data_IF_975533554606
#
_entry.id   IF_975533554606
#
_cell.length_a   1.000
_cell.length_b   1.000
_cell.length_c   1.000
_cell.angle_alpha   90.00
_cell.angle_beta   90.00
_cell.angle_gamma   90.00
#
_symmetry.space_group_name_H-M   'P 1'
#
loop_
_entity.id
_entity.type
_entity.pdbx_description
1 polymer ?
#
# COMPACT_ATOMS: atom_id res chain seq x y z
N UNK A 1 12.87 -30.12 -14.92
CA UNK A 1 13.53 -29.42 -15.20
C UNK A 1 12.69 -28.89 -15.83
N UNK A 2 11.74 -27.04 -15.37
CA UNK A 2 10.22 -26.45 -15.78
C UNK A 2 10.48 -26.37 -16.97
N UNK A 3 9.42 -27.30 -17.67
CA UNK A 3 9.23 -26.40 -19.26
C UNK A 3 9.27 -25.33 -19.10
N UNK A 4 9.58 -24.78 -20.85
CA UNK A 4 9.38 -23.45 -20.80
C UNK A 4 8.41 -22.41 -20.84
N UNK A 5 7.34 -23.08 -20.68
CA UNK A 5 6.07 -22.81 -20.08
C UNK A 5 5.47 -22.41 -18.68
N UNK A 6 6.25 -22.91 -17.70
CA UNK A 6 6.12 -22.79 -16.88
C UNK A 6 6.78 -21.75 -15.65
N UNK A 7 8.10 -21.61 -16.85
CA UNK A 7 8.66 -19.95 -16.73
C UNK A 7 8.02 -19.24 -16.89
N UNK A 8 7.59 -18.97 -18.33
CA UNK A 8 6.34 -17.93 -18.86
C UNK A 8 5.59 -17.67 -17.76
N UNK A 9 5.02 -18.84 -17.16
CA UNK A 9 3.75 -18.48 -16.56
C UNK A 9 4.33 -17.68 -14.85
N UNK A 10 5.36 -18.17 -14.52
CA UNK A 10 5.74 -17.85 -13.20
C UNK A 10 6.22 -16.37 -13.58
N UNK A 11 6.57 -15.99 -14.50
CA UNK A 11 7.34 -14.63 -15.26
C UNK A 11 6.01 -13.61 -14.87
N UNK A 12 5.06 -14.46 -15.78
CA UNK A 12 3.50 -13.08 -15.60
C UNK A 12 2.82 -13.04 -14.48
N UNK A 13 3.19 -14.27 -13.35
CA UNK A 13 2.82 -13.84 -12.21
C UNK A 13 3.59 -12.53 -11.59
N UNK A 14 4.87 -12.79 -11.73
CA UNK A 14 5.35 -11.78 -10.69
C UNK A 14 5.70 -10.33 -11.42
N UNK A 15 5.61 -10.10 -12.85
CA UNK A 15 5.34 -9.28 -13.55
C UNK A 15 4.04 -8.51 -13.24
N UNK A 16 3.01 -9.10 -13.36
CA UNK A 16 1.36 -8.61 -12.87
C UNK A 16 1.45 -8.43 -11.36
N UNK A 17 2.16 -8.98 -10.38
CA UNK A 17 2.37 -8.50 -8.76
C UNK A 17 3.28 -7.47 -8.63
N UNK A 18 4.47 -7.33 -9.54
CA UNK A 18 4.93 -6.06 -9.46
C UNK A 18 4.18 -4.79 -9.57
N UNK A 19 3.52 -4.64 -10.69
CA UNK A 19 2.31 -3.77 -11.16
C UNK A 19 1.21 -3.62 -10.28
N UNK A 20 0.70 -4.51 -9.48
CA UNK A 20 -0.68 -4.61 -8.65
C UNK A 20 0.04 -3.15 -7.47
N UNK A 21 1.48 -4.04 -7.38
CA UNK A 21 2.34 -3.18 -5.93
C UNK A 21 2.80 -1.83 -6.26
N UNK A 22 3.37 -1.66 -7.18
CA UNK A 22 3.62 -0.54 -8.04
C UNK A 22 1.97 0.63 -7.96
N UNK A 23 1.03 -0.06 -8.00
CA UNK A 23 -0.07 1.20 -8.51
C UNK A 23 -0.64 0.99 -7.05
N UNK A 24 -0.51 0.62 -6.17
CA UNK A 24 -0.66 0.32 -4.61
C UNK A 24 0.02 1.73 -3.82
N UNK A 25 1.27 1.61 -4.49
CA UNK A 25 2.02 2.37 -3.75
C UNK A 25 1.82 4.10 -3.79
N UNK A 26 1.99 4.03 -5.22
CA UNK A 26 1.68 5.53 -6.21
C UNK A 26 0.41 5.69 -5.37
N UNK A 27 -0.88 5.18 -5.35
CA UNK A 27 -2.17 5.06 -4.71
C UNK A 27 -2.24 5.69 -3.49
N UNK A 28 -1.35 5.30 -2.36
CA UNK A 28 -1.06 5.35 -0.92
C UNK A 28 -0.02 7.30 -0.75
N UNK A 29 1.23 6.85 -1.60
CA UNK A 29 1.43 8.38 -1.69
C UNK A 29 0.95 9.10 -2.11
N UNK A 30 0.28 9.37 -2.90
CA UNK A 30 -1.26 10.23 -3.60
C UNK A 30 -1.43 10.83 -2.34
N UNK A 31 -2.54 10.29 -1.70
CA UNK A 31 -3.86 10.12 -1.11
C UNK A 31 -3.15 10.05 0.60
N UNK A 32 -2.73 9.71 0.87
CA UNK A 32 -2.29 9.14 2.65
C UNK A 32 -1.83 11.12 3.09
N UNK A 33 -0.86 11.73 2.18
CA UNK A 33 -0.39 12.66 2.61
C UNK A 33 -1.55 14.05 2.49
N UNK A 34 -2.29 14.12 1.17
CA UNK A 34 -3.45 14.83 1.01
C UNK A 34 -4.35 14.74 2.40
N UNK A 35 -4.79 13.72 2.61
CA UNK A 35 -6.01 13.30 3.73
C UNK A 35 -5.64 13.56 4.88
N UNK A 36 -3.88 13.63 5.52
CA UNK A 36 -3.44 13.40 6.40
C UNK A 36 -3.22 15.34 6.79
N UNK A 37 -2.94 16.03 5.53
CA UNK A 37 -2.74 17.51 5.84
C UNK A 37 -4.19 18.48 5.76
N UNK A 38 -4.86 18.26 5.41
CA UNK A 38 -6.79 18.97 5.44
C UNK A 38 -6.77 18.53 6.96
N UNK A 39 -6.36 17.79 7.87
CA UNK A 39 -5.95 17.85 9.43
C UNK A 39 -4.94 18.54 10.06
N UNK A 40 -4.27 18.82 9.13
CA UNK A 40 -2.67 19.93 10.01
C UNK A 40 -3.50 21.34 9.58
N UNK A 41 -3.26 21.95 10.83
CA UNK A 41 -3.26 23.52 11.25
C UNK A 41 -2.81 24.41 10.94
N UNK A 42 -2.58 25.63 10.56
CA UNK A 42 -1.66 26.40 10.08
C UNK A 42 -0.40 26.35 11.07
N UNK A 43 -0.84 26.30 12.28
CA UNK A 43 0.63 25.59 12.75
C UNK A 43 1.53 24.40 13.11
N UNK A 44 1.07 23.74 11.79
CA UNK A 44 1.93 22.36 11.50
C UNK A 44 1.87 22.27 10.25
N UNK A 45 2.52 22.51 9.33
CA UNK A 45 2.61 22.84 7.68
C UNK A 45 2.92 21.56 7.22
N UNK A 46 3.07 20.12 7.95
CA UNK A 46 4.06 18.93 6.89
C UNK A 46 2.97 18.02 7.76
N UNK A 47 2.02 17.51 7.14
CA UNK A 47 1.22 16.33 7.22
C UNK A 47 1.95 15.13 8.19
N UNK A 48 3.30 15.34 8.00
CA UNK A 48 4.06 13.71 9.02
C UNK A 48 4.42 14.39 10.32
N UNK A 49 4.20 15.34 10.72
CA UNK A 49 4.28 16.53 11.93
C UNK A 49 4.19 15.61 13.06
N UNK A 50 2.65 15.28 12.97
CA UNK A 50 2.41 14.59 14.62
C UNK A 50 1.92 13.20 14.39
N UNK A 51 2.72 12.29 13.20
CA UNK A 51 2.49 10.68 13.49
C UNK A 51 3.24 10.05 14.13
N UNK A 52 2.50 8.80 14.47
CA UNK A 52 2.76 8.43 15.62
C UNK A 52 3.36 6.90 15.11
N UNK A 53 4.64 7.71 15.10
CA UNK A 53 5.81 6.88 14.16
C UNK A 53 6.46 5.74 15.27
N UNK A 54 6.48 4.89 14.72
CA UNK A 54 8.05 3.91 15.61
C UNK A 54 9.41 4.26 14.76
N UNK A 55 10.35 3.64 15.80
CA UNK A 55 11.72 4.26 15.21
C UNK A 55 12.29 3.11 13.92
N UNK A 56 11.71 2.55 13.18
CA UNK A 56 11.80 2.63 12.10
C UNK A 56 11.04 3.56 10.93
N UNK A 57 9.94 3.80 11.62
CA UNK A 57 9.20 5.07 10.42
C UNK A 57 9.44 6.25 10.71
N UNK A 58 10.51 6.48 12.06
CA UNK A 58 11.76 7.78 11.21
C UNK A 58 11.83 7.83 10.83
N UNK A 59 13.31 6.65 10.96
CA UNK A 59 14.52 6.45 9.88
C UNK A 59 13.61 6.51 8.61
N UNK A 60 12.57 5.68 8.42
CA UNK A 60 12.68 5.69 7.01
C UNK A 60 11.99 7.05 6.19
N UNK A 61 11.63 7.78 7.23
CA UNK A 61 10.88 9.45 7.12
C UNK A 61 12.61 10.48 7.02
N UNK A 62 13.13 10.33 8.26
CA UNK A 62 14.59 10.76 7.78
C UNK A 62 15.54 10.84 6.79
N UNK A 63 14.89 9.89 6.28
CA UNK A 63 15.96 9.32 4.89
C UNK A 63 15.35 9.78 4.03
N UNK A 64 13.96 9.79 3.57
CA UNK A 64 12.93 10.49 2.94
C UNK A 64 13.10 11.95 2.04
N UNK A 65 13.58 12.80 4.05
CA UNK A 65 13.48 14.13 4.26
C UNK A 65 14.78 14.58 3.54
N UNK A 66 16.24 13.88 3.97
CA UNK A 66 17.16 13.60 3.46
C UNK A 66 17.38 13.97 2.14
N UNK A 67 16.70 13.49 1.53
CA UNK A 67 16.74 13.30 -0.11
C UNK A 67 15.81 14.43 -1.01
N UNK A 68 14.56 14.28 -0.13
CA UNK A 68 13.66 15.55 -0.60
C UNK A 68 12.49 16.11 0.38
N UNK A 69 12.89 17.10 1.06
CA UNK A 69 12.09 17.85 2.16
C UNK A 69 11.19 18.21 1.61
N UNK A 70 11.38 18.37 0.26
CA UNK A 70 9.39 19.17 -0.33
C UNK A 70 8.76 18.27 -0.72
N UNK A 71 8.76 17.00 -0.52
CA UNK A 71 7.91 15.51 -1.02
C UNK A 71 9.02 14.68 -0.70
N UNK A 72 8.77 14.20 0.39
CA UNK A 72 9.67 12.96 1.33
C UNK A 72 8.62 11.66 1.13
N UNK A 73 7.56 12.26 0.41
CA UNK A 73 6.42 10.88 0.48
C UNK A 73 7.23 10.02 -0.93
N UNK A 74 7.66 11.19 -1.86
CA UNK A 74 8.35 10.06 -3.22
C UNK A 74 9.26 9.21 -2.88
N UNK A 75 9.87 9.05 -1.40
CA UNK A 75 11.06 8.39 -1.10
C UNK A 75 10.63 7.08 -0.02
N UNK A 76 9.72 7.26 0.80
CA UNK A 76 8.66 6.80 1.54
C UNK A 76 8.77 5.03 1.18
N UNK A 77 8.90 3.55 1.58
CA UNK A 77 8.42 2.60 1.06
C UNK A 77 7.27 2.40 1.54
N UNK A 78 6.89 0.93 0.90
CA UNK A 78 5.70 0.80 1.15
C UNK A 78 5.06 0.20 2.72
N UNK A 79 6.46 -0.39 3.33
CA UNK A 79 6.52 -0.52 4.86
C UNK A 79 6.03 0.36 5.78
N UNK A 80 6.24 1.62 5.39
CA UNK A 80 6.06 2.89 5.90
C UNK A 80 4.34 3.21 5.75
N UNK A 81 3.66 3.38 4.43
CA UNK A 81 2.22 3.32 4.41
C UNK A 81 1.02 2.20 5.44
N UNK A 82 1.75 0.85 5.27
CA UNK A 82 1.54 -0.20 5.94
C UNK A 82 1.53 0.19 7.20
N UNK A 83 2.41 0.57 8.18
CA UNK A 83 2.33 1.04 9.35
C UNK A 83 1.59 2.01 9.84
N UNK A 84 1.17 2.98 9.15
CA UNK A 84 -0.12 4.01 9.21
C UNK A 84 -1.27 3.79 8.88
N UNK A 85 -1.33 2.32 8.35
CA UNK A 85 -2.28 1.41 8.23
C UNK A 85 -2.83 0.43 9.21
N UNK A 86 -2.00 0.11 9.97
CA UNK A 86 -2.17 -0.77 10.72
C UNK A 86 -2.63 -0.89 11.96
N UNK A 87 -3.16 -1.78 12.70
CA UNK A 87 -3.77 -1.78 14.23
C UNK A 87 -3.82 -0.53 14.71
N UNK A 88 -2.76 -0.79 15.24
CA UNK A 88 -2.14 0.35 16.00
C UNK A 88 -2.49 1.56 16.33
N UNK A 89 -2.92 2.08 14.88
CA UNK A 89 -3.27 3.28 14.18
C UNK A 89 -4.81 3.46 13.67
N UNK A 90 -5.66 2.73 14.37
CA UNK A 90 -6.86 3.04 14.12
C UNK A 90 -7.44 4.54 14.97
N UNK A 91 -7.08 4.55 16.34
CA UNK A 91 -7.77 5.29 17.29
C UNK A 91 -6.83 6.94 16.83
N UNK A 92 -5.48 6.53 16.13
CA UNK A 92 -5.26 8.01 16.03
C UNK A 92 -4.94 8.41 14.36
N UNK A 93 -5.08 7.65 13.61
CA UNK A 93 -4.77 8.36 12.39
C UNK A 93 -5.90 7.70 11.48
N UNK A 94 -6.98 6.56 11.84
CA UNK A 94 -8.14 5.65 11.04
C UNK A 94 -9.35 6.43 10.92
N UNK A 95 -9.28 6.78 12.57
CA UNK A 95 -10.73 7.21 12.70
C UNK A 95 -10.68 9.14 12.18
N UNK A 96 -9.57 9.52 12.74
CA UNK A 96 -9.85 10.83 12.61
C UNK A 96 -9.73 11.33 10.73
N UNK A 97 -9.21 10.19 10.76
CA UNK A 97 -8.78 10.70 8.66
C UNK A 97 -8.80 10.15 7.68
N UNK A 98 -7.77 8.70 8.30
CA UNK A 98 -6.69 8.01 6.94
C UNK A 98 -8.48 6.90 6.33
N UNK A 99 -9.04 6.61 7.02
CA UNK A 99 -10.72 5.99 6.68
C UNK A 99 -10.90 6.69 5.24
N UNK A 100 -10.88 8.15 5.09
CA UNK A 100 -11.03 8.87 3.80
C UNK A 100 -10.35 8.47 2.51
N UNK A 101 -9.18 8.02 2.96
CA UNK A 101 -8.45 7.46 1.30
C UNK A 101 -9.42 6.18 0.53
N UNK A 102 -9.83 5.32 1.24
CA UNK A 102 -11.03 4.47 0.49
C UNK A 102 -12.36 4.61 0.45
N UNK A 103 -12.95 5.76 -0.97
CA UNK A 103 -13.92 6.60 -0.93
C UNK A 103 -15.59 5.21 -1.48
N UNK A 104 -14.78 4.23 -1.74
CA UNK A 104 -15.82 3.17 -2.56
C UNK A 104 -16.19 1.86 -1.18
N UNK A 105 -15.37 1.99 0.21
CA UNK A 105 -16.06 1.08 1.23
C UNK A 105 -17.27 1.87 1.93
N UNK A 106 -18.42 1.32 2.06
CA UNK A 106 -19.82 1.85 2.88
C UNK A 106 -18.99 1.61 4.59
N UNK A 107 -19.04 2.59 4.74
CA UNK A 107 -18.90 2.63 6.58
C UNK A 107 -17.55 2.60 6.77
N UNK A 108 -16.57 3.06 6.32
CA UNK A 108 -14.96 2.98 6.47
C UNK A 108 -14.48 3.01 8.42
N UNK A 109 -15.53 3.70 8.85
CA UNK A 109 -14.76 3.81 10.31
C UNK A 109 -15.26 2.54 11.17
N UNK A 110 -16.23 1.52 10.69
CA UNK A 110 -16.35 0.07 11.36
C UNK A 110 -14.57 -0.62 11.40
N UNK A 111 -14.65 -0.96 12.48
CA UNK A 111 -13.36 -1.83 12.89
C UNK A 111 -13.20 -3.24 12.01
N UNK A 112 -14.33 -3.75 11.66
CA UNK A 112 -13.96 -4.91 10.91
C UNK A 112 -13.21 -4.39 9.69
N UNK A 113 -13.75 -3.55 9.01
CA UNK A 113 -13.62 -3.13 7.63
C UNK A 113 -12.26 -2.61 7.78
N UNK A 114 -11.60 -1.68 8.66
CA UNK A 114 -10.46 -1.51 9.16
C UNK A 114 -9.20 -2.80 9.25
N UNK A 115 -9.70 -3.89 10.06
CA UNK A 115 -9.17 -5.09 9.94
C UNK A 115 -8.75 -5.74 8.90
N UNK A 116 -9.84 -5.91 7.82
CA UNK A 116 -10.00 -6.50 6.38
C UNK A 116 -8.61 -5.52 5.84
N UNK A 117 -8.44 -4.32 6.14
CA UNK A 117 -7.41 -3.31 5.11
C UNK A 117 -6.43 -3.79 5.96
N UNK A 118 -6.15 -3.43 6.86
CA UNK A 118 -4.79 -3.99 8.07
C UNK A 118 -4.45 -5.42 7.82
N UNK A 119 -5.52 -6.33 7.27
CA UNK A 119 -4.85 -7.77 6.61
C UNK A 119 -4.16 -7.90 4.73
N UNK A 120 -5.10 -6.89 4.54
CA UNK A 120 -4.88 -6.83 2.86
C UNK A 120 -3.12 -5.79 2.62
N UNK A 121 -3.12 -4.75 3.79
CA UNK A 121 -1.71 -4.13 3.49
C UNK A 121 -0.77 -4.86 4.46
N UNK A 122 -1.11 -6.16 5.22
CA UNK A 122 0.33 -7.18 5.51
C UNK A 122 0.42 -7.77 4.48
N UNK A 123 -1.04 -8.35 3.51
CA UNK A 123 -0.34 -9.63 2.41
C UNK A 123 0.07 -8.58 1.21
N UNK A 124 -0.22 -7.49 1.10
CA UNK A 124 0.10 -6.78 0.04
C UNK A 124 2.13 -5.95 0.26
N UNK A 125 2.53 -5.95 1.58
CA UNK A 125 3.72 -6.15 2.23
C UNK A 125 4.47 -7.21 1.70
N UNK A 126 3.33 -8.75 2.22
CA UNK A 126 4.39 -9.57 1.86
C UNK A 126 4.89 -10.69 -0.04
N UNK A 127 3.33 -9.61 -0.42
CA UNK A 127 3.60 -9.93 -1.94
C UNK A 127 5.01 -8.79 -2.73
N UNK A 128 5.05 -7.73 -2.27
CA UNK A 128 6.18 -7.05 -2.72
C UNK A 128 7.34 -7.91 -2.23
N UNK A 129 7.82 -8.44 -0.89
CA UNK A 129 8.85 -9.15 -0.42
C UNK A 129 9.04 -10.35 -1.58
N UNK A 130 7.71 -10.91 -1.77
CA UNK A 130 8.21 -12.03 -2.67
C UNK A 130 8.68 -11.66 -4.10
N UNK A 131 7.87 -10.67 -4.70
CA UNK A 131 8.26 -9.98 -5.86
C UNK A 131 9.96 -9.57 -5.55
N UNK A 132 10.17 -8.80 -5.33
CA UNK A 132 11.64 -7.97 -4.92
C UNK A 132 12.69 -9.69 -4.68
N UNK A 133 12.30 -10.21 -4.35
CA UNK A 133 13.36 -11.43 -4.00
C UNK A 133 13.48 -12.68 -4.80
N UNK A 134 12.23 -12.36 -6.18
CA UNK A 134 11.68 -13.73 -6.88
C UNK A 134 11.47 -14.99 -6.01
N UNK A 135 10.81 -14.76 -4.89
CA UNK A 135 10.48 -15.85 -3.88
C UNK A 135 9.56 -16.97 -4.56
N UNK A 136 10.09 -18.29 -5.06
CA UNK A 136 9.31 -18.93 -6.16
C UNK A 136 8.53 -19.88 -5.55
N UNK A 137 8.92 -20.15 -3.98
CA UNK A 137 7.89 -20.63 -2.95
C UNK A 137 6.60 -19.98 -2.81
N UNK A 138 6.64 -18.76 -3.01
CA UNK A 138 5.58 -17.89 -3.27
C UNK A 138 4.22 -17.91 -4.29
N UNK A 139 4.86 -18.93 -4.98
CA UNK A 139 3.89 -18.60 -6.20
C UNK A 139 2.73 -19.24 -6.61
N UNK A 140 2.06 -20.13 -5.68
CA UNK A 140 1.11 -20.83 -5.09
C UNK A 140 0.16 -19.77 -4.06
N UNK A 141 0.92 -18.99 -3.87
CA UNK A 141 -0.30 -17.65 -3.07
C UNK A 141 0.35 -16.28 -3.56
N UNK A 142 0.75 -16.48 -4.91
CA UNK A 142 0.18 -14.80 -4.98
C UNK A 142 -1.10 -14.86 -6.26
N UNK A 143 -1.23 -15.50 -6.50
CA UNK A 143 -2.89 -14.89 -6.98
C UNK A 143 -4.03 -14.75 -5.83
N UNK A 144 -3.91 -15.45 -4.92
CA UNK A 144 -4.48 -14.62 -3.68
C UNK A 144 -4.28 -13.38 -2.81
N UNK A 145 -2.84 -13.33 -3.00
CA UNK A 145 -1.95 -12.26 -2.76
C UNK A 145 -2.50 -10.52 -3.77
N UNK A 146 -2.63 -11.12 -4.79
CA UNK A 146 -2.88 -10.39 -5.90
C UNK A 146 -4.66 -9.64 -5.82
N UNK A 147 -5.51 -10.75 -5.69
CA UNK A 147 -6.66 -10.34 -5.56
C UNK A 147 -7.01 -9.93 -4.05
N UNK A 148 -6.13 -9.74 -3.08
CA UNK A 148 -6.32 -8.65 -2.00
C UNK A 148 -5.63 -7.41 -2.20
N UNK A 149 -4.96 -7.36 -2.99
CA UNK A 149 -4.40 -5.93 -3.44
C UNK A 149 -5.25 -4.97 -4.53
N UNK A 150 -5.75 -5.97 -5.98
CA UNK A 150 -6.45 -5.11 -5.99
C UNK A 150 -7.95 -5.19 -5.55
N UNK A 151 -8.48 -5.48 -4.29
CA UNK A 151 -9.50 -5.04 -3.71
C UNK A 151 -8.80 -3.71 -2.96
N UNK A 152 -8.19 -3.74 -2.57
CA UNK A 152 -7.52 -2.42 -2.21
C UNK A 152 -7.27 -1.38 -3.30
N UNK A 153 -6.80 -1.69 -4.05
CA UNK A 153 -6.86 -0.64 -5.48
C UNK A 153 -8.27 -0.18 -6.07
N UNK A 154 -9.28 -1.60 -5.97
CA UNK A 154 -10.50 -0.96 -6.17
C UNK A 154 -11.38 0.00 -5.19
N UNK A 155 -10.98 -0.09 -3.80
CA UNK A 155 -11.59 0.60 -2.62
C UNK A 155 -10.65 2.23 -2.24
N UNK A 156 -9.54 1.61 -2.94
CA UNK A 156 -8.97 3.40 -3.30
C UNK A 156 -9.40 4.07 -4.34
N UNK A 157 -10.10 3.85 -5.12
CA UNK A 157 -10.88 4.59 -6.25
C UNK A 157 -10.00 4.56 -7.57
N UNK A 158 -8.97 3.50 -7.59
CA UNK A 158 -8.16 2.69 -9.12
C UNK A 158 -9.03 2.43 -9.93
N UNK A 159 -9.39 2.67 -11.02
CA UNK A 159 -10.18 1.58 -12.01
C UNK A 159 -9.75 0.58 -12.64
N UNK A 160 -10.69 -0.11 -12.53
CA UNK A 160 -10.77 -2.01 -12.38
C UNK A 160 -10.15 -2.59 -13.69
N UNK A 161 -10.36 -1.08 -15.02
CA UNK A 161 -10.37 -1.69 -16.40
C UNK A 161 -8.36 -2.15 -15.96
N UNK A 162 -7.35 -1.83 -15.48
CA UNK A 162 -6.35 -1.46 -15.15
C UNK A 162 -6.01 -2.78 -14.80
N UNK A 163 -6.15 -3.42 -14.19
CA UNK A 163 -6.40 -4.64 -13.83
C UNK A 163 -6.40 -6.18 -15.17
N UNK A 164 -7.88 -5.72 -15.90
CA UNK A 164 -8.12 -6.82 -16.62
C UNK A 164 -7.39 -6.76 -18.15
N UNK A 165 -6.44 -5.57 -18.31
CA UNK A 165 -5.52 -5.42 -19.66
C UNK A 165 -4.62 -5.91 -19.23
N UNK A 166 -4.29 -6.47 -18.04
CA UNK A 166 -2.74 -7.19 -17.52
C UNK A 166 -2.97 -8.77 -17.59
N UNK A 167 -4.41 -8.82 -17.39
CA UNK A 167 -4.40 -10.54 -16.95
C UNK A 167 -4.93 -11.34 -18.60
N UNK A 168 -4.43 -10.63 -19.86
CA UNK A 168 -5.21 -10.86 -21.11
C UNK A 168 -3.73 -11.04 -21.89
N UNK A 169 -2.77 -10.79 -21.33
CA UNK A 169 -1.50 -10.71 -22.29
C UNK A 169 -0.73 -12.12 -21.50
#
# INVERSE_FOLDING_TARGET
MPFVDEYVEMHQQFEFSYFLIGLLEISLRNKIPITLSEKCGSSQPYWYSQLPLNERGQISLMRALQINRKCPENYLPLSFWRFLLSNKNYGSLWLPSLHRIFPEIPSPKRMNIFKTIDKNMDTALRLRNSVAHFNCDALSTMPYSQMRVKWLLTNLGVDKQLFYQRDLR
#
